data_IF_168758242643
#
_entry.id   IF_168758242643
#
_cell.length_a   1.000
_cell.length_b   1.000
_cell.length_c   1.000
_cell.angle_alpha   90.00
_cell.angle_beta   90.00
_cell.angle_gamma   90.00
#
_symmetry.space_group_name_H-M   'P 1'
#
loop_
_entity.id
_entity.type
_entity.pdbx_description
1 polymer ?
#
# COMPACT_ATOMS: atom_id res chain seq x y z
N UNK A 1 -30.96 34.79 -0.19
CA UNK A 1 -30.68 33.58 -0.38
C UNK A 1 -29.44 32.57 -0.83
N UNK A 2 -28.75 32.44 0.10
CA UNK A 2 -27.68 30.92 -0.99
C UNK A 2 -28.77 29.60 -1.45
N UNK A 3 -28.88 29.41 -2.62
CA UNK A 3 -29.67 28.00 -2.98
C UNK A 3 -29.23 26.51 -2.67
N UNK A 4 -29.66 26.17 -2.20
CA UNK A 4 -29.77 24.57 -2.02
C UNK A 4 -28.72 24.32 -3.11
N UNK A 5 -26.87 23.28 -2.34
CA UNK A 5 -26.30 22.83 -3.37
C UNK A 5 -26.96 21.47 -3.90
N UNK A 6 -26.56 21.46 -5.36
CA UNK A 6 -27.43 20.52 -6.29
C UNK A 6 -26.87 19.05 -5.90
N UNK A 7 -27.33 18.15 -5.21
CA UNK A 7 -27.16 16.81 -4.57
C UNK A 7 -26.35 16.24 -5.84
N UNK A 8 -25.04 15.78 -6.00
CA UNK A 8 -24.62 15.04 -6.70
C UNK A 8 -25.17 13.17 -5.87
N UNK A 9 -25.27 12.62 -7.52
CA UNK A 9 -25.85 10.91 -7.28
C UNK A 9 -25.37 10.04 -8.28
N UNK A 10 -25.13 8.94 -7.93
CA UNK A 10 -24.83 7.75 -9.21
C UNK A 10 -23.54 8.18 -10.07
N UNK A 11 -22.42 8.50 -8.96
CA UNK A 11 -21.25 8.90 -9.69
C UNK A 11 -19.81 7.63 -8.84
N UNK A 12 -20.34 6.73 -8.43
CA UNK A 12 -19.64 5.58 -8.58
C UNK A 12 -17.99 5.64 -7.62
N UNK A 13 -17.20 4.63 -7.27
CA UNK A 13 -15.85 5.13 -7.01
C UNK A 13 -15.09 6.07 -7.64
N UNK A 14 -13.73 7.01 -6.94
CA UNK A 14 -12.96 7.14 -7.47
C UNK A 14 -12.70 6.05 -8.23
N UNK A 15 -12.11 6.51 -9.38
CA UNK A 15 -11.05 5.74 -10.54
C UNK A 15 -10.13 5.14 -9.53
N UNK A 16 -9.68 4.16 -9.93
CA UNK A 16 -8.89 3.36 -9.07
C UNK A 16 -6.80 4.13 -10.11
N UNK A 17 -7.11 4.09 -10.84
CA UNK A 17 -5.89 5.05 -11.89
C UNK A 17 -5.28 6.23 -11.16
N UNK A 18 -6.33 6.69 -10.37
CA UNK A 18 -5.85 8.03 -9.77
C UNK A 18 -5.13 8.17 -8.53
N UNK A 19 -5.24 6.32 -8.05
CA UNK A 19 -4.50 6.20 -6.46
C UNK A 19 -3.29 5.14 -6.93
N UNK A 20 -2.65 4.77 -8.28
CA UNK A 20 -1.63 3.86 -8.29
C UNK A 20 -0.75 4.64 -8.35
N UNK A 21 0.95 4.19 -7.05
CA UNK A 21 1.91 4.49 -7.75
C UNK A 21 2.44 4.74 -8.95
N UNK A 22 2.88 5.74 -9.81
CA UNK A 22 3.75 5.75 -10.80
C UNK A 22 3.99 4.51 -11.64
N UNK A 23 5.01 3.82 -10.73
CA UNK A 23 5.29 2.63 -11.10
C UNK A 23 4.55 1.71 -11.65
N UNK A 24 3.70 1.81 -10.87
CA UNK A 24 2.68 0.81 -11.15
C UNK A 24 1.56 1.03 -11.97
N UNK A 25 1.11 2.50 -12.44
CA UNK A 25 1.07 2.57 -13.63
C UNK A 25 1.78 3.19 -15.07
N UNK A 26 3.13 2.93 -14.67
CA UNK A 26 3.64 2.96 -16.29
C UNK A 26 3.87 1.45 -16.41
N UNK A 27 3.73 0.09 -15.50
CA UNK A 27 4.08 -1.04 -15.69
C UNK A 27 2.67 -1.76 -15.93
N UNK A 28 1.67 -1.33 -15.35
CA UNK A 28 0.41 -1.99 -15.51
C UNK A 28 0.05 -3.21 -16.81
N UNK A 29 0.07 -4.19 -16.09
CA UNK A 29 -0.16 -5.22 -17.09
C UNK A 29 1.12 -6.17 -17.68
N UNK A 30 2.50 -5.11 -17.23
CA UNK A 30 3.85 -5.44 -17.78
C UNK A 30 4.87 -6.28 -16.38
N UNK A 31 3.82 -7.16 -15.64
CA UNK A 31 5.12 -7.44 -14.89
C UNK A 31 5.77 -8.74 -15.26
N UNK A 32 6.96 -9.08 -14.92
CA UNK A 32 7.69 -10.22 -15.68
C UNK A 32 7.53 -11.10 -14.56
N UNK A 33 7.69 -10.88 -13.41
CA UNK A 33 7.90 -11.87 -12.14
C UNK A 33 7.64 -11.11 -10.68
N UNK A 34 7.31 -11.85 -9.58
CA UNK A 34 7.70 -11.30 -8.56
C UNK A 34 8.61 -12.96 -7.48
N UNK A 35 9.14 -11.90 -6.78
CA UNK A 35 10.11 -12.83 -5.27
C UNK A 35 9.90 -12.38 -4.04
N UNK A 36 9.62 -13.14 -3.36
CA UNK A 36 9.51 -12.73 -1.42
C UNK A 36 11.26 -12.71 -1.40
N UNK A 37 11.18 -11.84 -0.84
CA UNK A 37 12.53 -11.36 0.07
C UNK A 37 12.82 -11.92 1.39
N UNK A 38 11.83 -12.05 2.13
CA UNK A 38 11.65 -12.06 3.79
C UNK A 38 11.25 -12.21 4.14
N UNK A 39 10.26 -12.45 5.05
CA UNK A 39 8.72 -12.33 5.88
C UNK A 39 8.31 -11.05 5.39
N UNK A 40 6.47 -10.72 4.84
CA UNK A 40 6.21 -9.76 4.65
C UNK A 40 7.01 -8.60 3.86
N UNK A 41 8.08 -9.00 3.10
CA UNK A 41 8.66 -8.34 1.80
C UNK A 41 8.43 -9.01 0.49
N UNK A 42 8.15 -8.20 -0.31
CA UNK A 42 8.42 -8.67 -2.09
C UNK A 42 8.67 -7.99 -2.61
N UNK A 43 8.85 -8.25 -3.70
CA UNK A 43 9.29 -7.75 -5.01
C UNK A 43 8.92 -7.94 -6.68
N UNK A 44 8.51 -6.96 -6.68
CA UNK A 44 7.55 -6.93 -8.24
C UNK A 44 8.52 -6.32 -9.21
N UNK A 45 8.87 -6.98 -10.28
CA UNK A 45 9.74 -6.66 -11.70
C UNK A 45 9.02 -6.52 -12.67
N UNK A 46 9.05 -5.42 -13.54
CA UNK A 46 8.57 -5.35 -14.40
C UNK A 46 9.19 -6.03 -15.86
N UNK A 47 8.65 -5.70 -16.95
CA UNK A 47 9.45 -6.24 -18.47
C UNK A 47 9.86 -4.68 -18.66
N UNK A 48 10.29 -3.80 -17.66
CA UNK A 48 11.06 -2.87 -18.57
C UNK A 48 12.11 -2.84 -17.53
N UNK A 49 12.38 -3.65 -16.32
CA UNK A 49 13.40 -3.62 -15.53
C UNK A 49 13.07 -2.72 -14.00
N UNK A 50 11.86 -2.50 -14.01
CA UNK A 50 11.22 -1.31 -13.22
C UNK A 50 10.88 -2.31 -11.90
N UNK A 51 11.45 -1.67 -10.66
CA UNK A 51 10.84 -2.54 -9.51
C UNK A 51 10.10 -1.84 -8.44
N UNK A 52 8.73 -2.73 -7.92
CA UNK A 52 8.29 -2.13 -6.59
C UNK A 52 8.17 -2.95 -5.37
N UNK A 53 8.39 -2.40 -4.69
CA UNK A 53 9.26 -3.21 -3.17
C UNK A 53 7.28 -3.25 -2.45
N UNK A 54 7.09 -4.51 -1.94
CA UNK A 54 6.05 -4.51 -0.98
C UNK A 54 6.40 -5.10 0.21
N UNK A 55 6.08 -3.78 1.09
CA UNK A 55 5.74 -4.32 3.05
C UNK A 55 4.27 -4.55 3.44
N UNK A 56 4.09 -5.74 3.75
CA UNK A 56 2.79 -6.24 4.40
C UNK A 56 2.76 -6.20 5.98
N UNK A 57 2.22 -5.56 6.48
CA UNK A 57 1.58 -5.64 7.76
C UNK A 57 0.42 -6.13 8.05
N UNK A 58 0.08 -6.24 9.39
CA UNK A 58 -1.62 -6.49 10.07
C UNK A 58 -2.40 -5.60 10.24
N UNK A 59 -3.41 -5.67 9.94
CA UNK A 59 -4.34 -4.39 9.95
C UNK A 59 -5.33 -5.58 11.31
N UNK A 60 -5.84 -4.65 12.24
CA UNK A 60 -7.65 -5.39 13.32
C UNK A 60 -8.68 -4.97 12.42
N UNK A 61 -8.68 -5.13 11.29
CA UNK A 61 -9.74 -4.34 10.02
C UNK A 61 -10.97 -3.83 10.66
N UNK A 62 -10.91 -3.57 11.96
CA UNK A 62 -12.02 -2.38 12.90
C UNK A 62 -11.47 -1.29 13.36
N UNK A 63 -10.76 -0.40 12.41
CA UNK A 63 -9.56 0.54 12.85
C UNK A 63 -10.38 1.95 13.02
N UNK A 64 -9.96 2.27 14.12
CA UNK A 64 -10.27 4.07 14.07
C UNK A 64 -9.44 5.37 13.09
N UNK A 65 -10.22 6.15 12.85
CA UNK A 65 -9.35 7.45 12.00
C UNK A 65 -8.24 7.90 12.56
N UNK A 66 -7.26 7.89 13.51
CA UNK A 66 -6.13 7.87 13.99
C UNK A 66 -5.32 6.98 13.57
N UNK A 67 -5.35 5.63 13.63
CA UNK A 67 -5.02 4.52 13.00
C UNK A 67 -4.82 4.78 11.54
N UNK A 68 -5.81 5.13 10.61
CA UNK A 68 -5.56 5.55 9.15
C UNK A 68 -4.99 6.57 8.67
N UNK A 69 -4.68 7.42 10.12
CA UNK A 69 -3.91 8.95 9.52
C UNK A 69 -2.38 8.57 9.94
N UNK A 70 -2.18 7.02 10.56
CA UNK A 70 -0.63 6.67 10.77
C UNK A 70 -0.38 6.33 9.83
N UNK A 71 -1.04 5.41 8.96
CA UNK A 71 -0.83 4.74 8.16
C UNK A 71 -0.59 5.85 6.77
N UNK A 72 -1.05 6.65 6.58
CA UNK A 72 -1.26 7.40 5.62
C UNK A 72 0.56 8.65 5.90
N UNK A 73 0.62 8.86 7.03
CA UNK A 73 1.83 9.77 7.72
C UNK A 73 3.14 8.61 7.00
N UNK A 74 3.20 7.29 7.32
CA UNK A 74 3.98 6.48 6.97
C UNK A 74 3.77 6.14 5.40
N UNK A 75 3.26 6.00 4.71
CA UNK A 75 3.13 6.15 3.27
C UNK A 75 3.64 7.30 2.80
N UNK A 76 3.09 8.38 3.41
CA UNK A 76 3.85 9.77 2.64
C UNK A 76 5.40 10.01 2.78
N UNK A 77 5.82 9.37 3.81
CA UNK A 77 7.30 9.21 3.99
C UNK A 77 7.66 8.65 3.21
N UNK A 78 7.54 7.39 3.56
CA UNK A 78 8.09 6.25 2.79
C UNK A 78 7.96 5.72 1.09
N UNK A 79 6.84 6.10 0.63
CA UNK A 79 6.13 5.53 -0.56
C UNK A 79 5.41 6.25 -1.22
N UNK A 80 5.46 7.94 -1.58
CA UNK A 80 4.60 9.38 -2.00
C UNK A 80 3.46 9.04 -1.87
N UNK A 81 2.64 8.82 -1.03
CA UNK A 81 1.67 9.06 0.05
C UNK A 81 0.86 7.47 -0.58
N UNK A 82 1.30 6.34 -0.98
CA UNK A 82 0.44 5.13 -2.14
C UNK A 82 0.73 4.16 -0.60
N UNK A 83 -0.42 3.81 -0.51
CA UNK A 83 -1.00 2.37 -0.14
C UNK A 83 -2.25 1.74 -0.60
N UNK A 84 -2.06 0.45 -0.25
CA UNK A 84 -3.02 -0.40 -0.21
C UNK A 84 -3.63 -1.09 0.69
N UNK A 85 -4.69 -2.11 0.91
CA UNK A 85 -5.18 -3.18 1.78
C UNK A 85 -5.38 -4.17 0.65
N UNK A 86 -4.98 -5.36 1.48
CA UNK A 86 -5.35 -6.61 1.00
C UNK A 86 -6.88 -6.87 0.85
N UNK A 87 -7.32 -8.10 0.49
CA UNK A 87 -8.60 -8.69 0.32
C UNK A 87 -8.77 -9.29 1.67
N UNK A 88 -7.49 -9.72 2.52
CA UNK A 88 -7.61 -10.28 4.07
C UNK A 88 -7.63 -9.25 5.00
N UNK A 89 -7.27 -7.80 4.13
CA UNK A 89 -7.34 -6.16 5.16
C UNK A 89 -6.05 -5.97 5.74
N UNK A 90 -4.67 -6.74 5.82
CA UNK A 90 -3.28 -6.72 5.59
C UNK A 90 -3.65 -5.13 5.10
N UNK A 91 -2.56 -4.17 5.14
CA UNK A 91 -1.95 -3.11 4.95
C UNK A 91 -0.58 -3.18 3.86
N UNK A 92 -0.63 -2.79 2.72
CA UNK A 92 0.55 -3.35 2.08
C UNK A 92 1.52 -1.76 1.52
N UNK A 93 2.29 -1.46 1.62
CA UNK A 93 3.13 -0.18 1.26
C UNK A 93 3.62 -0.66 0.26
N UNK A 94 4.24 0.52 -0.85
CA UNK A 94 4.63 0.58 -1.97
C UNK A 94 5.74 1.11 -2.46
N UNK A 95 6.84 0.57 -2.36
CA UNK A 95 7.96 0.83 -2.47
C UNK A 95 8.87 1.00 -3.50
N UNK A 96 9.41 2.75 -4.29
CA UNK A 96 9.78 2.24 -5.17
C UNK A 96 11.22 2.59 -5.02
N UNK A 97 11.37 3.17 -3.93
CA UNK A 97 12.88 2.70 -3.60
C UNK A 97 13.48 1.76 -2.32
N UNK A 98 14.18 0.91 -2.81
CA UNK A 98 14.59 -0.17 -2.05
C UNK A 98 15.14 0.01 -0.69
N UNK A 99 16.03 1.07 -0.46
CA UNK A 99 16.70 1.88 0.25
C UNK A 99 15.46 2.29 1.68
N UNK A 100 14.09 2.38 1.17
CA UNK A 100 13.27 2.43 2.43
C UNK A 100 13.02 1.35 3.19
N UNK A 101 13.30 0.40 2.81
CA UNK A 101 12.29 -0.99 3.09
C UNK A 101 12.91 -0.89 4.62
N UNK A 102 14.18 -0.99 5.00
CA UNK A 102 14.55 -1.10 6.69
C UNK A 102 14.36 -0.44 7.55
N UNK A 103 13.97 1.56 6.68
CA UNK A 103 13.49 2.78 7.68
C UNK A 103 12.09 2.09 8.45
N UNK A 104 11.32 1.84 7.42
CA UNK A 104 9.88 1.68 7.18
C UNK A 104 9.53 0.75 8.18
N UNK A 105 10.54 -0.59 8.08
CA UNK A 105 10.37 -1.77 9.10
C UNK A 105 10.63 -1.56 10.39
N UNK A 106 11.11 -0.59 10.53
CA UNK A 106 11.58 0.03 12.20
C UNK A 106 10.89 0.69 12.87
N UNK A 107 9.65 1.75 11.90
CA UNK A 107 8.78 2.87 12.24
C UNK A 107 7.36 1.49 12.22
N UNK A 108 7.17 0.69 11.55
CA UNK A 108 6.61 -0.55 11.83
C UNK A 108 6.73 -1.42 12.97
N UNK A 109 7.45 -1.66 13.44
CA UNK A 109 7.93 -2.23 14.51
C UNK A 109 7.51 -1.29 16.41
N UNK A 110 7.83 -0.12 15.75
CA UNK A 110 7.68 0.76 16.64
C UNK A 110 6.28 0.91 16.93
N UNK A 111 5.87 1.17 15.91
CA UNK A 111 3.60 1.24 16.06
C UNK A 111 3.33 0.13 16.20
N UNK A 112 4.08 -0.69 16.47
CA UNK A 112 3.58 -1.90 16.75
C UNK A 112 2.92 -2.99 15.99
N UNK A 113 2.97 -2.60 14.52
CA UNK A 113 2.36 -3.20 13.65
C UNK A 113 3.22 -4.74 12.87
N UNK A 114 2.63 -5.80 13.37
CA UNK A 114 3.60 -6.97 12.59
C UNK A 114 3.69 -6.75 11.62
N UNK A 115 5.04 -7.45 10.73
CA UNK A 115 5.40 -7.38 9.26
C UNK A 115 4.93 -8.73 9.02
N UNK A 116 4.11 -9.22 8.28
CA UNK A 116 4.50 -10.92 7.70
C UNK A 116 2.89 -10.64 6.85
N UNK A 117 2.34 -12.37 6.77
CA UNK A 117 1.32 -12.90 6.51
C UNK A 117 1.16 -12.62 4.57
N UNK A 118 2.50 -13.63 4.11
CA UNK A 118 2.40 -13.38 2.54
C UNK A 118 3.61 -14.97 2.57
N UNK A 119 3.09 -15.26 1.45
CA UNK A 119 3.68 -16.65 0.83
C UNK A 119 3.19 -17.86 2.12
N UNK A 120 3.59 -18.95 2.13
CA UNK A 120 3.63 -19.87 2.95
C UNK A 120 3.69 -19.54 4.38
N UNK A 121 2.56 -18.74 5.30
CA UNK A 121 2.77 -17.76 6.53
C UNK A 121 1.14 -18.55 6.67
N UNK A 122 0.69 -17.93 8.04
CA UNK A 122 -0.53 -17.56 8.29
C UNK A 122 -0.57 -15.91 8.39
N UNK A 123 -1.98 -15.77 7.79
CA UNK A 123 -2.09 -14.43 7.11
C UNK A 123 -3.36 -14.26 8.29
N UNK A 124 -3.70 -12.55 8.68
CA UNK A 124 -4.71 -12.29 8.58
C UNK A 124 -6.27 -12.80 8.74
#
# INVERSE_FOLDING_TARGET
MAGIPQRETDIGPPHYDKMLPPVIKANYGKWKYHEGIRPGVMVHVAESGDKIFTVRCASPRLVGTDFIRQLSDLADKYCDGFLRFTSRNNVEFLLSDESQIEPLLKDLAAAKLPVGGMNNSISN
#
